data_IF_538065761735
#
_entry.id   IF_538065761735
#
_cell.length_a   1.000
_cell.length_b   1.000
_cell.length_c   1.000
_cell.angle_alpha   90.00
_cell.angle_beta   90.00
_cell.angle_gamma   90.00
#
_symmetry.space_group_name_H-M   'P 1'
#
loop_
_entity.id
_entity.type
_entity.pdbx_description
1 polymer ?
#
# COMPACT_ATOMS: atom_id res chain seq x y z
N UNK A 1 -4.24 -17.34 -11.96
CA UNK A 1 -3.73 -16.77 -11.04
C UNK A 1 -4.16 -15.53 -10.55
N UNK A 2 -3.79 -14.99 -9.53
CA UNK A 2 -4.52 -13.58 -8.61
C UNK A 2 -3.27 -12.65 -9.10
N UNK A 3 -4.26 -11.09 -9.19
CA UNK A 3 -3.64 -9.98 -9.50
C UNK A 3 -4.27 -9.29 -8.01
N UNK A 4 -3.49 -8.54 -7.36
CA UNK A 4 -3.73 -7.77 -5.94
C UNK A 4 -4.14 -6.66 -6.64
N UNK A 5 -3.93 -6.16 -8.06
CA UNK A 5 -3.92 -5.38 -8.70
C UNK A 5 -3.56 -4.72 -10.02
N UNK A 6 -4.89 -4.13 -11.01
CA UNK A 6 -3.97 -2.95 -11.89
C UNK A 6 -4.08 -2.45 -11.80
N UNK A 7 -3.23 -1.43 -11.45
CA UNK A 7 -3.07 0.44 -11.60
C UNK A 7 -2.87 0.84 -12.79
N UNK A 8 -3.40 1.49 -13.40
CA UNK A 8 -3.34 2.53 -14.43
C UNK A 8 -3.10 4.02 -13.70
N UNK A 9 -1.84 4.51 -14.36
CA UNK A 9 -1.19 5.65 -14.19
C UNK A 9 -1.83 6.66 -15.06
N UNK A 10 -2.12 7.52 -14.58
CA UNK A 10 -2.96 9.12 -15.38
C UNK A 10 -2.01 9.53 -15.81
N UNK A 11 -1.81 10.61 -17.19
CA UNK A 11 -1.01 11.82 -17.01
C UNK A 11 -1.85 13.10 -18.23
N UNK A 12 -2.88 13.38 -17.10
CA UNK A 12 -3.56 14.25 -17.91
C UNK A 12 -2.95 15.64 -18.54
N UNK A 13 -3.46 16.14 -19.66
CA UNK A 13 -2.63 17.34 -20.14
C UNK A 13 -3.45 18.58 -19.66
N UNK A 14 -4.34 18.49 -18.63
CA UNK A 14 -4.98 20.08 -18.31
C UNK A 14 -6.05 19.05 -16.88
N UNK A 15 -6.07 19.99 -16.09
CA UNK A 15 -6.64 20.12 -14.91
C UNK A 15 -8.13 20.77 -14.61
N UNK A 16 -8.46 21.01 -15.68
CA UNK A 16 -9.69 21.65 -15.77
C UNK A 16 -11.07 20.15 -15.54
N UNK A 17 -12.15 20.52 -15.17
CA UNK A 17 -13.14 19.84 -14.16
C UNK A 17 -13.91 18.94 -15.51
N UNK A 18 -14.02 19.70 -16.66
CA UNK A 18 -14.46 18.73 -18.29
C UNK A 18 -13.91 18.41 -18.75
N UNK A 19 -12.59 18.29 -18.79
CA UNK A 19 -11.34 18.25 -19.45
C UNK A 19 -11.15 16.51 -18.54
N UNK A 20 -10.80 16.56 -17.18
CA UNK A 20 -10.91 15.31 -16.36
C UNK A 20 -12.08 14.77 -16.37
N UNK A 21 -13.07 14.93 -16.32
CA UNK A 21 -14.19 13.88 -16.68
C UNK A 21 -14.10 13.21 -17.90
N UNK A 22 -13.61 14.02 -18.90
CA UNK A 22 -13.88 12.89 -20.42
C UNK A 22 -12.69 12.38 -20.18
N UNK A 23 -11.14 12.71 -19.70
CA UNK A 23 -10.32 11.95 -19.77
C UNK A 23 -10.35 11.01 -19.18
N UNK A 24 -10.75 11.03 -17.90
CA UNK A 24 -11.03 9.80 -16.80
C UNK A 24 -11.62 8.67 -17.22
N UNK A 25 -13.37 8.92 -18.00
CA UNK A 25 -13.94 8.37 -18.25
C UNK A 25 -13.75 7.48 -19.46
N UNK A 26 -13.00 8.48 -20.39
CA UNK A 26 -12.10 7.59 -21.58
C UNK A 26 -10.84 6.58 -20.73
N UNK A 27 -9.96 6.66 -20.04
CA UNK A 27 -8.67 5.97 -19.79
C UNK A 27 -9.94 4.68 -18.39
N UNK A 28 -10.63 5.06 -17.48
CA UNK A 28 -11.34 3.84 -17.05
C UNK A 28 -12.19 2.83 -17.93
N UNK A 29 -12.63 3.64 -19.07
CA UNK A 29 -13.59 2.58 -19.86
C UNK A 29 -12.71 1.65 -20.95
N UNK A 30 -11.51 2.30 -21.32
CA UNK A 30 -10.20 1.43 -21.78
C UNK A 30 -9.66 0.23 -21.14
N UNK A 31 -9.36 1.20 -19.74
CA UNK A 31 -8.95 0.28 -18.50
C UNK A 31 -9.91 -0.99 -18.35
N UNK A 32 -11.31 -1.02 -18.22
CA UNK A 32 -12.43 -2.09 -18.24
C UNK A 32 -12.53 -3.00 -18.90
N UNK A 33 -12.30 -2.56 -20.45
CA UNK A 33 -12.45 -3.41 -21.98
C UNK A 33 -11.42 -4.30 -21.33
N UNK A 34 -9.76 -4.20 -21.52
CA UNK A 34 -8.45 -4.45 -21.00
C UNK A 34 -8.94 -5.82 -20.48
N UNK A 35 -9.06 -5.55 -18.92
CA UNK A 35 -9.23 -6.11 -18.12
C UNK A 35 -10.28 -7.27 -18.59
N UNK A 36 -11.26 -7.32 -18.73
CA UNK A 36 -12.50 -7.49 -19.33
C UNK A 36 -12.32 -9.06 -20.10
N UNK A 37 -11.03 -8.83 -21.17
CA UNK A 37 -10.44 -9.78 -22.11
C UNK A 37 -9.20 -10.46 -21.19
N UNK A 38 -9.08 -10.63 -20.54
CA UNK A 38 -8.19 -11.25 -19.47
C UNK A 38 -9.17 -12.12 -18.10
N UNK A 39 -9.88 -11.75 -18.05
CA UNK A 39 -10.56 -12.21 -16.63
C UNK A 39 -10.96 -14.16 -16.45
N UNK A 40 -10.80 -14.47 -17.64
CA UNK A 40 -11.03 -15.65 -17.98
C UNK A 40 -9.87 -16.51 -16.98
N UNK A 41 -8.63 -16.06 -17.47
CA UNK A 41 -7.65 -16.33 -16.80
C UNK A 41 -6.80 -15.95 -15.67
N UNK A 42 -7.37 -14.42 -15.46
CA UNK A 42 -6.47 -13.68 -14.41
C UNK A 42 -7.84 -13.64 -13.38
N UNK A 43 -7.60 -13.53 -12.11
CA UNK A 43 -8.62 -12.96 -11.28
C UNK A 43 -7.81 -11.58 -10.90
N UNK A 44 -8.64 -10.38 -11.00
CA UNK A 44 -8.29 -9.29 -10.57
C UNK A 44 -9.01 -8.51 -9.30
N UNK A 45 -8.19 -8.50 -8.12
CA UNK A 45 -9.17 -8.39 -7.15
C UNK A 45 -9.57 -6.48 -7.10
N UNK A 46 -8.56 -6.00 -7.65
CA UNK A 46 -9.10 -4.34 -7.65
C UNK A 46 -8.28 -3.72 -9.21
N UNK A 47 -9.33 -2.88 -9.69
CA UNK A 47 -8.79 -1.86 -10.25
C UNK A 47 -8.01 -0.40 -9.66
N UNK A 48 -7.26 0.68 -9.94
CA UNK A 48 -7.11 1.51 -9.42
C UNK A 48 -6.42 2.69 -10.01
N UNK A 49 -6.56 4.11 -9.81
CA UNK A 49 -5.46 5.16 -10.85
C UNK A 49 -4.95 5.71 -9.88
N UNK A 50 -3.80 5.92 -10.53
CA UNK A 50 -2.77 6.83 -10.04
C UNK A 50 -2.52 8.31 -10.96
N UNK A 51 -2.87 9.44 -10.25
CA UNK A 51 -2.44 10.56 -10.80
C UNK A 51 -1.08 11.18 -10.43
N UNK A 52 -0.74 12.13 -11.33
CA UNK A 52 0.34 13.06 -10.92
C UNK A 52 -0.55 13.93 -9.73
N UNK A 53 0.53 14.23 -9.40
CA UNK A 53 0.44 15.48 -8.24
C UNK A 53 -0.31 16.55 -8.91
N UNK A 54 -1.51 17.31 -8.76
CA UNK A 54 -2.34 18.20 -9.19
C UNK A 54 -0.75 19.41 -9.45
N UNK A 55 -0.69 19.85 -9.80
CA UNK A 55 -0.26 20.79 -9.93
C UNK A 55 -0.29 22.82 -9.17
N UNK A 56 0.55 23.46 -8.98
CA UNK A 56 0.10 24.77 -8.15
C UNK A 56 -1.12 25.58 -8.47
N UNK A 57 -2.11 25.83 -7.94
CA UNK A 57 -3.35 26.73 -8.41
C UNK A 57 -4.39 26.00 -8.82
N UNK A 58 -4.03 24.64 -8.72
CA UNK A 58 -5.55 24.01 -8.93
C UNK A 58 -6.07 23.19 -7.91
N UNK A 59 -7.60 23.84 -7.93
CA UNK A 59 -8.46 23.45 -6.54
C UNK A 59 -8.31 21.94 -6.84
N UNK A 60 -7.57 21.29 -5.76
CA UNK A 60 -7.34 19.79 -5.19
C UNK A 60 -8.41 18.84 -4.73
N UNK A 61 -9.18 19.61 -4.45
CA UNK A 61 -10.58 18.61 -3.54
C UNK A 61 -11.50 18.68 -4.71
N UNK A 62 -11.96 19.46 -5.64
CA UNK A 62 -11.99 19.56 -6.82
C UNK A 62 -12.15 18.69 -7.95
N UNK A 63 -10.75 18.81 -8.41
CA UNK A 63 -10.23 17.46 -9.00
C UNK A 63 -10.43 16.15 -8.16
N UNK A 64 -9.85 16.19 -7.34
CA UNK A 64 -9.78 14.63 -6.28
C UNK A 64 -11.60 14.07 -6.38
N UNK A 65 -12.32 14.83 -6.41
CA UNK A 65 -13.96 14.61 -6.69
C UNK A 65 -14.52 15.00 -7.77
N UNK A 66 -13.80 15.06 -8.97
CA UNK A 66 -13.95 14.93 -10.33
C UNK A 66 -13.45 13.94 -10.62
N UNK A 67 -12.24 13.09 -10.56
CA UNK A 67 -11.62 12.19 -10.59
C UNK A 67 -12.29 10.87 -9.85
N UNK A 68 -12.49 11.06 -8.91
CA UNK A 68 -12.81 9.86 -7.94
C UNK A 68 -14.49 9.09 -8.71
N UNK A 69 -15.56 10.69 -8.29
CA UNK A 69 -16.44 10.39 -8.78
C UNK A 69 -16.89 9.94 -10.06
N UNK A 70 -16.12 10.15 -11.06
CA UNK A 70 -16.18 10.10 -12.60
C UNK A 70 -15.44 8.40 -12.88
N UNK A 71 -14.62 7.95 -12.31
CA UNK A 71 -14.34 6.82 -12.14
C UNK A 71 -15.27 5.75 -11.07
N UNK A 72 -15.40 6.16 -10.01
CA UNK A 72 -16.27 5.28 -9.42
C UNK A 72 -17.67 4.90 -10.34
N UNK A 73 -18.31 6.09 -10.96
CA UNK A 73 -19.35 5.25 -11.81
C UNK A 73 -18.68 4.04 -13.15
N UNK A 74 -17.93 4.10 -13.02
CA UNK A 74 -17.32 3.12 -13.92
C UNK A 74 -16.81 2.00 -12.82
N UNK A 75 -17.19 1.85 -12.11
CA UNK A 75 -16.58 0.72 -10.71
C UNK A 75 -15.16 0.48 -10.30
N UNK A 76 -14.70 1.85 -10.65
CA UNK A 76 -13.30 1.87 -10.21
C UNK A 76 -13.14 2.83 -8.98
N UNK A 77 -13.22 2.54 -7.86
CA UNK A 77 -13.43 3.36 -6.68
C UNK A 77 -11.67 3.76 -5.75
N UNK A 78 -10.97 2.89 -6.21
CA UNK A 78 -9.46 3.30 -5.73
C UNK A 78 -8.47 4.42 -6.56
N UNK A 79 -8.66 5.85 -6.11
CA UNK A 79 -7.61 6.81 -6.41
C UNK A 79 -6.79 7.35 -5.88
N UNK A 80 -5.37 7.24 -6.21
CA UNK A 80 -4.41 7.49 -5.37
C UNK A 80 -3.55 9.10 -6.35
N UNK A 81 -2.61 9.65 -5.40
CA UNK A 81 -1.55 10.48 -6.78
C UNK A 81 -2.00 11.97 -5.66
N UNK A 82 -2.97 12.21 -4.90
CA UNK A 82 -2.56 13.21 -3.82
C UNK A 82 -1.41 13.46 -2.88
N UNK A 83 -0.74 14.07 -3.13
CA UNK A 83 0.42 14.40 -2.23
C UNK A 83 0.57 15.64 -1.18
N UNK A 84 0.27 15.72 -0.30
CA UNK A 84 0.63 16.82 0.75
C UNK A 84 2.21 16.67 1.84
N UNK A 85 2.01 18.23 1.88
CA UNK A 85 4.00 18.14 2.52
C UNK A 85 3.67 18.48 3.64
N UNK A 86 4.09 17.49 4.90
CA UNK A 86 4.49 17.13 6.23
C UNK A 86 4.78 18.95 6.93
N UNK A 87 5.42 19.42 6.48
CA UNK A 87 5.61 21.01 6.65
C UNK A 87 4.83 21.66 7.21
N UNK A 88 3.69 21.93 6.24
CA UNK A 88 2.47 22.83 6.48
C UNK A 88 1.81 22.10 6.44
N UNK A 89 1.18 20.56 6.80
CA UNK A 89 0.44 19.77 6.84
C UNK A 89 -0.91 20.40 7.97
N UNK A 90 -1.93 20.55 7.13
CA UNK A 90 -3.67 21.15 7.54
C UNK A 90 -4.32 19.78 7.24
N UNK A 91 -4.43 19.50 8.72
CA UNK A 91 -5.56 18.46 8.80
C UNK A 91 -7.40 18.71 8.46
N UNK A 92 -7.24 20.07 8.38
CA UNK A 92 -8.74 19.91 7.42
C UNK A 92 -8.77 19.83 6.28
N UNK A 93 -7.47 20.76 5.33
CA UNK A 93 -7.52 19.93 4.11
C UNK A 93 -7.47 19.06 3.81
N UNK A 94 -6.72 18.06 4.61
CA UNK A 94 -6.64 16.60 4.52
C UNK A 94 -7.75 15.46 4.80
N UNK A 95 -8.13 15.96 5.59
CA UNK A 95 -9.67 15.65 5.95
C UNK A 95 -10.64 15.52 4.59
N UNK A 96 -10.69 17.06 4.02
CA UNK A 96 -11.74 17.08 2.91
C UNK A 96 -11.12 16.07 2.04
N UNK A 97 -10.11 16.05 1.49
CA UNK A 97 -9.36 15.10 0.47
C UNK A 97 -9.58 13.71 0.80
N UNK A 98 -9.29 13.14 1.83
CA UNK A 98 -10.07 12.45 1.95
C UNK A 98 -11.29 11.71 2.25
N UNK A 99 -12.37 12.83 2.32
CA UNK A 99 -14.19 12.95 2.44
C UNK A 99 -14.48 12.57 0.92
N UNK A 100 -13.20 13.42 -0.18
CA UNK A 100 -13.72 12.98 -1.31
C UNK A 100 -13.52 11.86 -1.72
N UNK A 101 -12.97 10.63 -1.02
CA UNK A 101 -12.91 9.19 -1.51
C UNK A 101 -11.69 8.59 -2.14
N UNK A 102 -10.74 9.89 -1.87
CA UNK A 102 -9.36 9.41 -2.69
C UNK A 102 -8.13 9.00 -1.58
N UNK A 103 -7.25 8.39 -1.74
CA UNK A 103 -6.20 7.96 -0.76
C UNK A 103 -5.23 8.95 -0.77
N UNK A 104 -4.85 9.85 0.15
CA UNK A 104 -3.83 10.80 0.60
C UNK A 104 -2.66 10.15 0.37
N UNK A 105 -1.19 10.76 0.58
CA UNK A 105 0.18 10.76 0.46
C UNK A 105 0.72 11.31 1.39
N UNK A 106 1.24 11.45 2.34
CA UNK A 106 2.04 12.49 3.34
C UNK A 106 3.04 12.81 3.06
N UNK A 107 4.15 13.54 2.32
CA UNK A 107 5.70 13.49 2.48
C UNK A 107 6.43 14.19 3.41
N UNK A 108 7.03 13.50 4.22
CA UNK A 108 7.98 14.20 5.79
C UNK A 108 9.29 13.99 4.78
N UNK A 109 9.77 14.64 4.46
CA UNK A 109 10.97 15.15 4.10
C UNK A 109 12.35 15.17 5.05
N UNK A 110 12.24 15.60 6.07
CA UNK A 110 12.38 15.75 7.44
C UNK A 110 11.73 15.16 8.59
N UNK A 111 13.05 14.41 9.48
CA UNK A 111 12.14 13.53 10.12
C UNK A 111 11.77 14.72 11.21
N UNK A 112 12.43 16.26 11.29
CA UNK A 112 11.69 17.14 12.84
C UNK A 112 10.24 17.63 12.31
N UNK A 113 9.42 17.11 10.87
CA UNK A 113 8.33 17.29 10.68
C UNK A 113 7.53 16.15 11.02
N UNK A 114 7.90 15.12 12.02
CA UNK A 114 7.63 13.83 12.63
C UNK A 114 5.91 14.78 13.87
N UNK A 115 6.18 15.69 14.27
CA UNK A 115 5.25 16.50 15.14
C UNK A 115 4.07 16.80 14.49
N UNK A 116 4.04 17.37 13.10
CA UNK A 116 3.18 17.99 12.73
C UNK A 116 2.52 16.48 11.38
N UNK A 117 2.83 15.60 11.56
CA UNK A 117 2.46 14.64 10.70
C UNK A 117 1.42 13.68 12.29
N UNK A 118 2.10 13.72 13.52
CA UNK A 118 1.14 12.79 14.55
C UNK A 118 -0.15 14.39 14.93
N UNK A 119 -0.21 15.11 14.49
CA UNK A 119 -0.85 16.23 14.95
C UNK A 119 -2.09 15.85 14.19
N UNK A 120 -1.90 15.89 12.85
CA UNK A 120 -2.81 16.39 12.04
C UNK A 120 -3.47 14.84 12.03
N UNK A 121 -2.55 13.28 12.24
CA UNK A 121 -3.73 12.42 12.08
C UNK A 121 -4.45 12.25 13.67
N UNK A 122 -3.81 12.69 14.38
CA UNK A 122 -4.94 12.47 15.63
C UNK A 122 -5.87 13.40 15.20
N UNK A 123 -5.73 14.54 14.83
CA UNK A 123 -6.65 15.41 14.66
C UNK A 123 -8.13 14.91 13.79
N UNK A 124 -7.55 14.26 12.57
CA UNK A 124 -8.39 13.38 11.73
C UNK A 124 -9.50 12.89 12.72
N UNK A 125 -8.42 11.90 13.33
CA UNK A 125 -8.91 10.54 13.73
C UNK A 125 -9.83 11.10 14.79
N UNK A 126 -9.89 12.11 15.36
CA UNK A 126 -11.29 12.58 16.37
C UNK A 126 -12.36 13.34 15.19
N UNK A 127 -12.47 13.30 14.29
CA UNK A 127 -13.26 13.36 13.19
C UNK A 127 -13.95 12.55 12.62
N UNK A 128 -13.08 11.73 12.54
CA UNK A 128 -13.51 10.40 11.66
C UNK A 128 -11.95 9.49 11.60
N UNK A 129 -12.01 8.29 12.64
CA UNK A 129 -10.76 7.60 12.09
C UNK A 129 -10.90 6.57 11.25
N UNK A 130 -11.57 6.29 10.33
CA UNK A 130 -11.79 5.19 9.72
C UNK A 130 -11.44 6.38 8.12
N UNK A 131 -11.33 7.13 8.22
CA UNK A 131 -10.70 8.29 6.77
C UNK A 131 -8.92 7.79 6.90
N UNK A 132 -8.26 7.86 8.09
CA UNK A 132 -7.38 7.52 8.19
C UNK A 132 -6.93 6.54 7.33
N UNK A 133 -7.69 4.75 7.42
CA UNK A 133 -7.19 4.20 6.52
C UNK A 133 -6.64 4.32 5.31
N UNK A 134 -6.91 5.03 4.89
CA UNK A 134 -6.78 5.60 3.15
C UNK A 134 -5.55 6.92 2.83
N UNK A 135 -5.10 6.90 4.15
CA UNK A 135 -3.86 8.32 4.34
C UNK A 135 -2.41 7.64 4.72
N UNK A 136 -1.02 7.50 3.95
CA UNK A 136 0.38 6.98 4.13
C UNK A 136 1.20 8.00 4.32
N UNK A 137 2.04 7.85 5.26
CA UNK A 137 3.13 8.71 5.31
C UNK A 137 4.48 8.32 4.98
N UNK A 138 5.23 9.17 4.06
CA UNK A 138 6.40 8.70 3.22
C UNK A 138 7.16 9.15 4.34
N UNK A 139 8.21 8.89 4.86
CA UNK A 139 9.70 9.44 5.08
C UNK A 139 10.62 9.62 4.69
N UNK A 140 11.32 10.57 4.26
CA UNK A 140 11.91 10.87 3.36
C UNK A 140 11.31 11.40 1.68
N UNK A 141 12.22 11.38 1.19
CA UNK A 141 11.38 11.94 -0.60
C UNK A 141 11.71 10.77 -1.91
N UNK A 142 10.60 10.70 -2.06
CA UNK A 142 9.67 10.24 -3.21
C UNK A 142 10.66 9.49 -4.19
N UNK A 143 11.67 10.79 -4.53
CA UNK A 143 12.24 10.65 -6.32
C UNK A 143 12.62 9.70 -6.88
N UNK A 144 11.10 9.44 -7.99
CA UNK A 144 11.40 8.72 -9.11
C UNK A 144 10.82 7.02 -8.64
N UNK A 145 9.94 7.14 -7.37
CA UNK A 145 9.55 5.76 -6.48
C UNK A 145 7.90 5.56 -7.28
N UNK A 146 7.86 4.62 -8.14
CA UNK A 146 6.51 4.07 -8.84
C UNK A 146 6.11 2.92 -7.55
N UNK A 147 4.89 3.29 -7.37
CA UNK A 147 4.25 1.89 -6.63
C UNK A 147 2.98 1.64 -6.76
N UNK A 148 2.41 0.57 -7.40
CA UNK A 148 0.82 0.12 -7.40
C UNK A 148 -0.03 0.22 -6.15
N UNK A 149 1.09 0.44 -4.91
CA UNK A 149 0.37 0.16 -3.49
C UNK A 149 0.06 1.67 -2.98
N UNK A 150 -1.03 1.32 -2.20
CA UNK A 150 -2.13 2.72 -1.92
C UNK A 150 -1.76 2.56 -0.21
N UNK A 151 -1.85 3.85 -0.04
CA UNK A 151 -2.25 5.23 -0.34
C UNK A 151 -1.00 6.17 -1.45
N UNK A 152 0.35 4.92 -1.52
CA UNK A 152 1.51 5.53 -1.96
C UNK A 152 1.61 6.01 -3.97
N UNK A 153 1.11 5.63 -4.36
CA UNK A 153 0.68 5.22 -5.98
C UNK A 153 0.70 6.84 -5.77
N UNK A 154 1.84 7.23 -6.44
CA UNK A 154 1.70 8.81 -7.81
C UNK A 154 2.78 8.51 -8.90
N UNK A 155 1.62 9.09 -9.54
CA UNK A 155 2.14 9.22 -11.59
C UNK A 155 3.33 9.96 -11.19
N UNK A 156 4.50 10.05 -11.43
CA UNK A 156 5.87 11.66 -11.39
C UNK A 156 6.00 11.06 -12.63
N UNK A 157 5.61 10.06 -13.75
CA UNK A 157 6.33 9.97 -15.05
C UNK A 157 5.12 10.81 -15.99
N UNK A 158 5.98 11.48 -17.24
CA UNK A 158 4.93 12.45 -17.69
C UNK A 158 4.10 11.50 -18.79
N UNK A 159 4.12 10.37 -18.89
CA UNK A 159 3.56 9.80 -19.66
C UNK A 159 2.32 8.71 -19.11
N UNK A 160 1.02 8.13 -19.76
CA UNK A 160 0.31 7.20 -19.06
C UNK A 160 1.06 5.95 -19.04
N UNK A 161 0.84 4.70 -17.84
CA UNK A 161 1.44 3.42 -17.81
C UNK A 161 0.17 2.69 -16.59
N UNK A 162 0.96 1.39 -16.72
CA UNK A 162 0.43 0.51 -16.26
C UNK A 162 1.15 -0.41 -15.20
N UNK A 163 0.89 -0.63 -14.06
CA UNK A 163 1.66 -1.73 -12.90
C UNK A 163 0.72 -2.53 -11.98
N UNK A 164 1.03 -3.93 -12.47
CA UNK A 164 0.43 -4.90 -12.00
C UNK A 164 0.90 -5.12 -10.60
N UNK A 165 0.54 -5.62 -9.22
CA UNK A 165 0.66 -5.83 -8.16
C UNK A 165 0.06 -7.73 -7.77
N UNK A 166 0.78 -8.70 -7.24
CA UNK A 166 0.51 -9.84 -7.36
C UNK A 166 -0.20 -10.11 -6.01
N UNK A 167 -1.37 -11.52 -5.73
CA UNK A 167 -1.97 -11.80 -4.73
C UNK A 167 -1.55 -13.18 -4.74
N UNK A 168 -0.41 -13.65 -3.71
CA UNK A 168 -0.07 -14.78 -3.79
C UNK A 168 0.44 -15.84 -2.49
N UNK A 169 0.36 -14.57 -0.94
CA UNK A 169 1.46 -15.62 -0.11
C UNK A 169 0.85 -17.20 0.09
N UNK A 170 -0.46 -17.33 0.12
CA UNK A 170 -1.10 -18.85 -0.24
C UNK A 170 -0.18 -19.88 -1.03
N UNK A 171 -0.37 -19.66 -2.09
CA UNK A 171 0.49 -20.49 -3.39
C UNK A 171 2.01 -20.69 -2.92
N UNK A 172 2.44 -19.52 -2.18
CA UNK A 172 4.06 -20.07 -1.53
C UNK A 172 4.25 -20.60 -0.50
N UNK A 173 2.91 -20.28 0.27
CA UNK A 173 2.74 -21.50 1.29
C UNK A 173 2.71 -22.78 0.99
N UNK A 174 1.98 -23.52 0.25
CA UNK A 174 1.21 -24.46 -0.11
C UNK A 174 2.57 -25.19 -0.87
N UNK A 175 3.31 -24.59 -2.17
CA UNK A 175 4.87 -24.87 -2.48
C UNK A 175 5.63 -24.87 -1.33
N UNK A 176 5.90 -24.30 -0.41
CA UNK A 176 7.02 -24.57 0.78
C UNK A 176 6.64 -25.36 1.76
N UNK A 177 5.26 -25.84 1.79
CA UNK A 177 4.99 -27.16 2.80
C UNK A 177 5.40 -28.61 1.78
N UNK A 178 5.04 -28.18 0.25
CA UNK A 178 5.24 -29.71 -0.41
C UNK A 178 6.78 -29.95 -0.88
N UNK A 179 7.39 -28.76 -1.05
CA UNK A 179 9.12 -29.14 -1.85
C UNK A 179 9.99 -27.89 -0.57
N UNK A 180 9.50 -27.51 0.40
CA UNK A 180 10.41 -26.71 0.93
C UNK A 180 10.88 -25.23 0.56
N UNK A 181 12.06 -24.82 0.25
CA UNK A 181 12.55 -23.33 -0.06
C UNK A 181 12.43 -23.19 -1.29
N UNK A 182 12.66 -24.77 -2.22
CA UNK A 182 13.16 -24.74 -3.45
C UNK A 182 11.26 -24.87 -4.00
N UNK A 183 10.45 -25.59 -3.60
CA UNK A 183 9.39 -25.34 -3.97
C UNK A 183 9.28 -23.87 -4.31
N UNK A 184 9.22 -23.01 -3.13
CA UNK A 184 8.59 -21.74 -2.87
C UNK A 184 9.64 -20.99 -4.05
N UNK A 185 10.55 -21.21 -4.05
CA UNK A 185 11.56 -20.49 -5.41
C UNK A 185 10.94 -20.65 -6.53
N UNK A 186 10.74 -22.43 -7.15
CA UNK A 186 9.93 -22.16 -8.21
C UNK A 186 8.55 -21.88 -8.57
N UNK A 187 7.69 -21.34 -7.09
CA UNK A 187 6.58 -21.20 -7.53
C UNK A 187 6.49 -19.28 -8.02
N UNK A 188 7.52 -18.54 -6.94
CA UNK A 188 7.27 -17.08 -7.00
C UNK A 188 7.96 -16.78 -8.23
N UNK A 189 9.19 -17.90 -8.99
CA UNK A 189 9.45 -17.27 -10.24
C UNK A 189 8.37 -17.19 -11.29
N UNK A 190 7.48 -18.71 -11.20
CA UNK A 190 6.30 -19.66 -11.92
C UNK A 190 5.31 -17.73 -11.91
N UNK A 191 4.93 -17.57 -10.70
CA UNK A 191 3.91 -16.49 -10.40
C UNK A 191 4.59 -14.87 -10.70
N UNK A 192 5.95 -14.99 -10.71
CA UNK A 192 6.18 -13.32 -10.94
C UNK A 192 6.04 -13.56 -12.74
N UNK A 193 6.99 -14.59 -13.21
CA UNK A 193 6.80 -14.43 -14.95
C UNK A 193 5.38 -14.58 -15.52
N UNK A 194 4.48 -14.94 -14.89
CA UNK A 194 3.08 -14.69 -15.36
C UNK A 194 2.35 -13.34 -15.12
N UNK A 195 2.82 -12.45 -13.98
CA UNK A 195 2.61 -11.18 -14.05
C UNK A 195 3.19 -10.68 -14.59
N UNK A 196 4.59 -10.46 -15.32
CA UNK A 196 5.21 -9.96 -15.95
C UNK A 196 4.20 -9.46 -17.59
N UNK A 197 4.13 -11.33 -18.17
CA UNK A 197 3.34 -11.45 -18.98
C UNK A 197 2.05 -11.02 -18.90
N UNK A 198 1.46 -10.90 -18.21
CA UNK A 198 -0.09 -10.46 -18.00
C UNK A 198 0.15 -8.52 -17.94
N UNK A 199 0.64 -8.22 -17.19
CA UNK A 199 1.37 -6.66 -17.64
C UNK A 199 1.16 -6.08 -18.62
N UNK A 200 2.13 -6.77 -19.22
CA UNK A 200 2.33 -6.83 -20.90
C UNK A 200 1.25 -7.03 -21.99
N UNK A 201 0.64 -7.86 -22.01
CA UNK A 201 -1.00 -7.80 -22.31
C UNK A 201 -1.41 -6.84 -22.29
N UNK A 202 -1.73 -6.37 -21.02
CA UNK A 202 -2.98 -5.49 -20.25
C UNK A 202 -2.36 -4.15 -21.51
N UNK A 203 -1.34 -3.71 -20.79
CA UNK A 203 -0.40 -2.63 -21.55
C UNK A 203 -0.66 -2.21 -22.85
N UNK A 204 -0.11 -3.22 -23.54
CA UNK A 204 -0.16 -3.01 -25.13
C UNK A 204 -1.98 -2.86 -25.63
N UNK A 205 -2.81 -3.62 -24.97
CA UNK A 205 -4.27 -2.98 -25.22
C UNK A 205 -4.52 -1.81 -25.09
N UNK A 206 -4.40 -1.24 -23.96
CA UNK A 206 -4.23 0.27 -23.51
C UNK A 206 -3.52 1.12 -24.58
N UNK A 207 -2.46 0.81 -24.88
CA UNK A 207 -1.29 1.68 -25.54
C UNK A 207 -0.56 2.38 -24.74
N UNK A 208 -0.37 2.04 -23.49
CA UNK A 208 0.06 2.75 -22.55
C UNK A 208 1.69 1.86 -21.61
N UNK A 209 2.41 2.53 -21.51
CA UNK A 209 3.56 1.84 -20.81
C UNK A 209 3.46 0.76 -19.56
N UNK A 210 4.23 0.06 -20.58
CA UNK A 210 4.23 -1.32 -19.10
C UNK A 210 5.21 -0.54 -17.80
N UNK A 211 5.04 -0.50 -16.55
CA UNK A 211 5.88 0.01 -15.90
C UNK A 211 6.50 -0.92 -14.81
N UNK A 212 5.53 -2.29 -14.80
CA UNK A 212 6.32 -3.06 -13.88
C UNK A 212 5.52 -4.42 -13.41
N UNK A 213 6.35 -5.12 -12.53
CA UNK A 213 5.21 -6.17 -11.93
C UNK A 213 5.59 -5.55 -9.76
N UNK A 214 5.31 -5.45 -9.32
CA UNK A 214 4.99 -5.30 -8.03
C UNK A 214 4.92 -6.70 -7.61
N UNK A 215 5.89 -7.49 -7.12
CA UNK A 215 5.73 -8.89 -6.61
C UNK A 215 6.20 -9.08 -5.21
N UNK A 216 5.64 -7.83 -4.47
CA UNK A 216 5.73 -7.88 -2.30
C UNK A 216 4.83 -9.35 -2.18
N UNK A 217 5.10 -10.15 -1.31
CA UNK A 217 4.09 -10.46 -0.77
C UNK A 217 3.38 -10.06 0.21
N UNK A 218 2.29 -9.51 -0.77
CA UNK A 218 1.11 -8.73 -0.38
C UNK A 218 -0.15 -9.59 0.69
N UNK A 219 -0.55 -9.37 1.99
CA UNK A 219 -1.95 -10.24 2.43
C UNK A 219 -2.87 -9.48 1.65
N UNK A 220 -4.22 -10.40 1.90
CA UNK A 220 -5.60 -10.17 1.75
C UNK A 220 -6.44 -10.83 2.20
N UNK A 221 -6.47 -10.66 4.01
CA UNK A 221 -7.57 -11.22 4.99
C UNK A 221 -6.86 -12.91 4.82
N UNK A 222 -7.45 -13.74 4.80
CA UNK A 222 -6.87 -15.21 4.13
C UNK A 222 -5.71 -15.52 3.85
N UNK A 223 -5.50 -15.20 2.68
CA UNK A 223 -4.41 -14.92 2.29
C UNK A 223 -3.17 -13.92 3.05
N UNK A 224 -2.85 -14.52 3.83
CA UNK A 224 -1.63 -14.01 5.02
C UNK A 224 -0.39 -14.53 4.59
N UNK A 225 0.33 -13.02 4.52
CA UNK A 225 1.63 -12.85 4.64
C UNK A 225 2.46 -13.62 5.86
N UNK A 226 1.52 -13.25 6.56
CA UNK A 226 2.11 -13.54 8.49
C UNK A 226 1.76 -15.40 8.61
N UNK A 227 1.14 -15.61 8.05
CA UNK A 227 0.90 -17.05 7.70
C UNK A 227 2.72 -17.88 7.01
N UNK A 228 2.62 -17.09 6.26
CA UNK A 228 3.72 -17.91 5.30
C UNK A 228 4.87 -17.79 6.00
N UNK A 229 5.29 -16.30 6.96
CA UNK A 229 6.17 -15.68 7.79
C UNK A 229 6.22 -17.26 8.72
N UNK A 230 5.16 -17.37 9.77
CA UNK A 230 4.88 -18.36 10.65
C UNK A 230 5.56 -20.10 10.72
N UNK A 231 5.04 -19.86 9.31
CA UNK A 231 5.43 -21.32 8.55
C UNK A 231 6.64 -21.89 8.55
N UNK A 232 7.26 -20.54 7.94
CA UNK A 232 8.86 -20.69 7.16
C UNK A 232 9.37 -20.59 8.70
N UNK A 233 9.47 -19.83 9.75
CA UNK A 233 10.29 -19.77 10.99
C UNK A 233 9.81 -20.59 11.95
N UNK A 234 9.08 -21.15 12.27
CA UNK A 234 8.60 -22.41 13.40
C UNK A 234 7.66 -21.37 14.11
N UNK A 235 7.37 -20.16 14.43
CA UNK A 235 7.15 -19.70 15.63
C UNK A 235 6.05 -18.54 15.11
N UNK A 236 5.29 -17.83 16.20
CA UNK A 236 4.23 -17.44 16.32
C UNK A 236 4.90 -15.54 15.21
N UNK A 237 4.45 -14.59 14.71
CA UNK A 237 4.43 -13.66 14.94
C UNK A 237 4.40 -12.48 15.86
N UNK A 238 4.67 -11.67 16.61
CA UNK A 238 6.74 -11.31 16.03
C UNK A 238 7.82 -12.07 16.95
N UNK A 239 7.73 -13.22 17.05
CA UNK A 239 8.65 -13.65 18.16
C UNK A 239 10.47 -13.52 17.29
N UNK A 240 11.07 -14.23 18.39
CA UNK A 240 12.10 -14.09 17.73
C UNK A 240 12.55 -15.17 16.80
N UNK A 241 13.11 -14.89 15.53
CA UNK A 241 13.14 -15.43 14.50
C UNK A 241 12.02 -15.10 13.37
N UNK A 242 11.38 -14.12 13.27
CA UNK A 242 10.36 -13.60 12.38
C UNK A 242 10.75 -12.91 11.33
N UNK A 243 12.11 -11.74 12.00
CA UNK A 243 12.69 -10.85 10.89
C UNK A 243 13.22 -11.83 10.12
N UNK A 244 14.44 -12.77 10.66
CA UNK A 244 15.34 -13.41 9.47
C UNK A 244 14.13 -14.53 8.35
N UNK A 245 13.45 -14.77 9.10
CA UNK A 245 12.47 -15.37 7.95
C UNK A 245 11.59 -14.51 7.00
N UNK A 246 11.36 -13.21 7.20
CA UNK A 246 10.79 -11.84 6.45
C UNK A 246 12.16 -11.87 5.45
N UNK A 247 13.21 -11.87 6.18
CA UNK A 247 14.55 -11.54 5.26
C UNK A 247 15.03 -12.72 4.18
N UNK A 248 14.71 -13.90 4.63
CA UNK A 248 14.98 -14.91 3.73
C UNK A 248 13.54 -14.83 2.81
N UNK A 249 12.82 -14.47 3.27
CA UNK A 249 11.22 -14.68 2.09
C UNK A 249 11.49 -13.52 0.86
N UNK A 250 12.28 -12.86 1.44
CA UNK A 250 12.40 -11.34 0.17
C UNK A 250 13.57 -11.97 -0.39
N UNK A 251 14.87 -12.26 -0.08
CA UNK A 251 15.91 -12.76 -0.55
C UNK A 251 15.42 -13.90 -1.77
N UNK A 252 14.62 -15.01 -1.07
CA UNK A 252 14.54 -16.13 -2.07
C UNK A 252 13.28 -15.47 -3.15
N UNK A 253 12.38 -14.81 -2.99
CA UNK A 253 11.58 -14.00 -3.70
C UNK A 253 12.40 -12.81 -4.80
N UNK A 254 13.03 -12.43 -4.56
CA UNK A 254 13.88 -11.00 -5.32
C UNK A 254 15.20 -12.14 -6.34
N UNK A 255 15.40 -13.04 -5.77
CA UNK A 255 16.24 -13.92 -7.03
C UNK A 255 15.46 -14.73 -7.36
N UNK A 256 14.22 -15.05 -7.54
CA UNK A 256 13.32 -15.58 -8.29
C UNK A 256 12.81 -14.31 -9.46
N UNK A 257 12.31 -13.20 -9.05
CA UNK A 257 11.90 -12.09 -9.82
C UNK A 257 13.46 -11.79 -10.65
N UNK A 258 14.62 -11.88 -10.66
CA UNK A 258 15.73 -11.86 -10.99
C UNK A 258 16.10 -12.84 -12.40
N UNK A 259 15.94 -14.03 -11.90
CA UNK A 259 16.08 -15.14 -12.71
C UNK A 259 14.68 -14.71 -14.27
N UNK A 260 13.36 -14.23 -13.76
CA UNK A 260 12.54 -14.24 -14.51
C UNK A 260 13.17 -12.93 -15.45
N UNK A 261 13.74 -11.93 -15.25
CA UNK A 261 14.33 -10.82 -15.83
C UNK A 261 12.82 -10.21 -16.03
N UNK A 262 11.63 -9.55 -14.66
CA UNK A 262 10.80 -9.07 -14.64
C UNK A 262 11.35 -7.61 -14.87
N UNK A 263 10.01 -6.57 -15.04
CA UNK A 263 10.14 -5.13 -15.17
C UNK A 263 9.80 -4.62 -13.49
N UNK A 264 10.84 -4.65 -12.55
CA UNK A 264 10.06 -4.65 -11.25
C UNK A 264 9.70 -3.16 -11.47
N UNK A 265 8.66 -3.08 -10.02
CA UNK A 265 8.28 -1.82 -9.41
C UNK A 265 7.65 -1.99 -8.42
N UNK A 266 7.03 -0.53 -7.45
CA UNK A 266 6.91 -0.96 -6.31
C UNK A 266 7.71 -1.40 -5.23
N UNK A 267 6.86 -2.17 -4.05
CA UNK A 267 8.02 -2.52 -2.75
C UNK A 267 8.83 -3.55 -2.71
N UNK A 268 8.38 -4.49 -3.91
CA UNK A 268 9.01 -5.97 -4.01
C UNK A 268 9.57 -6.07 -2.70
N UNK A 269 8.73 -6.27 -1.98
CA UNK A 269 9.03 -6.95 -0.29
C UNK A 269 8.27 -7.61 -0.04
N UNK A 270 7.85 -8.53 1.33
CA UNK A 270 6.97 -8.98 2.03
C UNK A 270 6.57 -7.80 2.59
N UNK A 271 4.92 -7.36 2.71
CA UNK A 271 4.07 -6.56 3.69
C UNK A 271 3.44 -7.16 4.72
N UNK A 272 3.06 -6.46 6.03
CA UNK A 272 2.78 -6.58 7.05
C UNK A 272 1.54 -5.67 7.77
N UNK A 273 0.76 -5.21 6.41
CA UNK A 273 -0.82 -4.62 7.31
C UNK A 273 -1.36 -5.34 8.12
N UNK A 274 -1.02 -4.72 9.11
CA UNK A 274 -2.20 -5.87 10.33
C UNK A 274 -3.84 -5.55 9.81
N UNK A 275 -4.36 -4.27 9.39
CA UNK A 275 -6.12 -4.63 9.17
C UNK A 275 -6.21 -5.54 8.01
N UNK A 276 -4.80 -6.00 7.15
CA UNK A 276 -5.37 -6.97 6.06
C UNK A 276 -4.63 -8.00 6.23
N UNK A 277 -4.18 -8.70 6.77
CA UNK A 277 -3.50 -9.85 7.39
C UNK A 277 -4.42 -10.46 8.76
N UNK A 278 -5.02 -11.53 8.81
CA UNK A 278 -5.89 -12.34 9.64
C UNK A 278 -4.86 -13.33 10.90
N UNK A 279 -3.80 -13.20 10.68
CA UNK A 279 -3.02 -13.36 11.85
C UNK A 279 -2.16 -12.34 12.14
N UNK A 280 -1.94 -11.36 11.78
CA UNK A 280 -1.51 -10.37 12.49
C UNK A 280 -2.79 -9.68 13.27
N UNK A 281 -4.02 -9.63 13.00
CA UNK A 281 -5.62 -9.49 13.32
C UNK A 281 -5.08 -10.09 14.77
N UNK A 282 -4.59 -11.79 14.89
CA UNK A 282 -5.06 -12.72 15.72
C UNK A 282 -3.80 -12.29 16.96
N UNK A 283 -2.71 -11.83 16.07
CA UNK A 283 -1.51 -11.64 17.40
C UNK A 283 -1.84 -10.37 17.29
N UNK A 284 -2.16 -9.41 17.55
CA UNK A 284 -2.70 -8.19 17.91
C UNK A 284 -3.92 -8.32 18.90
N UNK A 285 -4.98 -9.08 18.51
CA UNK A 285 -5.82 -9.37 19.70
C UNK A 285 -5.26 -10.07 20.69
N UNK A 286 -3.89 -11.19 20.46
CA UNK A 286 -3.35 -12.02 21.52
C UNK A 286 -2.33 -10.81 22.54
N UNK A 287 -2.69 -9.83 22.17
CA UNK A 287 -1.85 -8.50 22.44
C UNK A 287 0.19 -8.64 22.24
N UNK A 288 0.28 -9.77 21.71
CA UNK A 288 1.31 -10.28 21.35
C UNK A 288 2.52 -9.03 20.36
N UNK A 289 1.40 -8.27 19.37
CA UNK A 289 1.91 -7.19 18.32
C UNK A 289 2.35 -6.22 18.88
N UNK A 290 3.01 -5.10 18.85
CA UNK A 290 3.07 -4.19 19.17
C UNK A 290 3.70 -2.94 18.04
N UNK A 291 3.64 -1.84 17.68
CA UNK A 291 4.36 -1.15 17.22
C UNK A 291 5.79 -1.05 16.85
N UNK A 292 6.35 -1.04 17.73
CA UNK A 292 7.97 -1.33 18.05
C UNK A 292 8.54 -2.65 17.47
N UNK A 293 7.79 -3.54 17.21
CA UNK A 293 7.44 -5.39 16.27
C UNK A 293 7.29 -4.84 14.88
N UNK A 294 6.54 -3.83 14.49
CA UNK A 294 6.32 -3.75 13.07
C UNK A 294 7.41 -2.74 12.87
N UNK A 295 7.79 -1.77 13.31
CA UNK A 295 9.22 -0.78 13.38
C UNK A 295 10.46 -1.56 13.24
N UNK A 296 10.56 -2.88 14.08
CA UNK A 296 11.68 -3.70 13.80
C UNK A 296 11.48 -4.71 12.79
N UNK A 297 10.72 -5.05 11.95
CA UNK A 297 10.30 -5.99 10.96
C UNK A 297 10.82 -5.30 9.59
N UNK A 298 9.80 -3.27 9.96
CA UNK A 298 10.26 -2.46 8.42
C UNK A 298 12.05 -2.76 8.53
N UNK A 299 12.59 -3.27 9.18
CA UNK A 299 13.97 -2.89 8.82
C UNK A 299 14.32 -4.16 7.36
N UNK A 300 13.52 -5.24 7.30
CA UNK A 300 13.48 -6.03 7.07
C UNK A 300 12.21 -6.41 6.07
N UNK A 301 11.65 -5.41 5.33
CA UNK A 301 10.10 -4.98 4.87
C UNK A 301 10.33 -3.54 4.38
N UNK A 302 9.54 -2.82 3.09
CA UNK A 302 9.52 -1.91 2.72
C UNK A 302 8.11 -1.28 2.95
N UNK A 303 7.39 -2.43 3.63
CA UNK A 303 5.70 -1.36 3.31
C UNK A 303 5.72 -0.40 4.78
N UNK A 304 7.26 -0.62 5.49
CA UNK A 304 6.92 0.04 6.88
C UNK A 304 6.05 -0.35 8.32
N UNK A 305 5.76 0.68 8.99
CA UNK A 305 4.50 0.56 10.21
C UNK A 305 3.10 0.62 9.48
N UNK A 306 2.49 -0.73 8.90
CA UNK A 306 1.25 -0.63 7.78
C UNK A 306 0.13 -0.81 8.82
N UNK A 307 -1.28 -0.48 8.31
CA UNK A 307 -2.63 -0.36 8.71
C UNK A 307 -2.91 -0.83 10.74
N UNK A 308 -2.09 0.20 11.37
CA UNK A 308 -2.22 -0.36 12.88
C UNK A 308 -2.87 0.88 13.09
N UNK A 309 -3.62 0.35 13.98
CA UNK A 309 -4.75 1.12 15.00
C UNK A 309 -3.88 0.76 16.31
N UNK A 310 -3.83 2.16 16.70
CA UNK A 310 -3.53 2.63 17.51
C UNK A 310 -4.13 3.40 19.06
N UNK A 311 -4.60 3.15 20.04
CA UNK A 311 -5.18 4.39 20.61
C UNK A 311 -4.70 6.21 20.25
N UNK A 312 -5.81 7.09 19.91
CA UNK A 312 -5.47 8.27 20.17
C UNK A 312 -5.41 9.09 21.02
N UNK A 313 -5.75 8.63 22.54
CA UNK A 313 -5.62 9.67 23.75
C UNK A 313 -4.21 9.67 24.10
N UNK A 314 -3.38 10.83 24.17
CA UNK A 314 -1.83 11.01 24.39
C UNK A 314 -1.16 10.22 23.28
N UNK A 315 -1.91 9.82 22.20
CA UNK A 315 -1.00 9.38 20.69
C UNK A 315 0.35 10.28 20.22
N UNK A 316 -0.27 11.54 20.17
CA UNK A 316 0.90 12.57 19.59
C UNK A 316 2.50 12.17 20.15
N UNK A 317 2.55 11.96 21.21
CA UNK A 317 4.60 11.66 20.92
C UNK A 317 4.56 10.19 20.81
N UNK A 318 4.18 9.48 21.18
CA UNK A 318 4.46 8.07 20.33
C UNK A 318 4.36 7.96 18.75
N UNK A 319 3.22 8.47 18.39
CA UNK A 319 3.55 8.78 17.02
C UNK A 319 4.17 9.69 16.03
N UNK A 320 4.78 10.40 16.80
CA UNK A 320 5.91 11.49 16.29
C UNK A 320 7.29 10.45 17.07
N UNK A 321 7.01 9.60 17.85
CA UNK A 321 8.42 8.50 17.81
C UNK A 321 8.66 7.62 17.03
N UNK A 322 7.28 7.02 16.38
CA UNK A 322 7.33 6.00 15.57
C UNK A 322 7.77 6.55 14.61
N UNK A 323 7.05 7.64 13.50
CA UNK A 323 8.07 8.84 12.42
C UNK A 323 9.15 8.68 12.42
N UNK A 324 9.55 9.43 13.93
CA UNK A 324 10.98 9.44 13.65
C UNK A 324 12.06 8.38 13.65
N UNK A 325 11.64 7.05 14.16
CA UNK A 325 12.29 5.91 13.86
C UNK A 325 12.25 5.21 12.41
N UNK A 326 10.77 5.37 11.85
CA UNK A 326 10.44 4.44 10.58
C UNK A 326 11.78 5.72 9.64
N UNK A 327 11.38 6.75 10.00
CA UNK A 327 12.63 8.11 9.17
C UNK A 327 13.65 7.51 9.17
N UNK A 328 14.60 6.92 10.21
CA UNK A 328 15.96 6.68 10.05
C UNK A 328 16.07 5.57 9.80
N UNK A 329 14.91 4.32 9.42
CA UNK A 329 14.88 3.11 9.09
C UNK A 329 15.06 3.10 7.64
N UNK A 330 14.47 4.31 6.97
CA UNK A 330 14.27 4.42 5.80
C UNK A 330 15.50 4.71 5.15
N UNK A 331 15.98 5.84 6.32
CA UNK A 331 17.34 6.73 5.99
C UNK A 331 18.50 5.32 5.92
N UNK A 332 18.42 4.46 6.56
CA UNK A 332 19.54 3.27 6.99
C UNK A 332 19.08 2.20 5.25
N UNK A 333 17.98 2.32 4.62
CA UNK A 333 17.71 0.67 3.96
C UNK A 333 17.66 1.75 2.53
N UNK A 334 17.82 2.88 2.42
CA UNK A 334 18.02 4.07 1.14
C UNK A 334 16.62 3.76 0.57
N UNK A 335 15.73 3.28 1.34
CA UNK A 335 14.42 2.93 0.54
C UNK A 335 13.17 3.98 0.74
N UNK A 336 12.38 4.12 0.19
CA UNK A 336 11.20 4.84 0.51
C UNK A 336 10.33 3.89 1.16
N UNK A 337 9.60 3.90 2.32
CA UNK A 337 8.96 3.15 3.58
C UNK A 337 7.48 4.33 3.42
N UNK A 338 6.52 3.22 3.79
CA UNK A 338 5.15 3.79 4.04
C UNK A 338 5.06 3.74 5.44
N UNK A 339 4.12 4.59 5.96
CA UNK A 339 3.35 4.89 7.47
C UNK A 339 1.99 4.52 7.39
N UNK A 340 1.42 3.94 7.75
CA UNK A 340 -0.04 3.70 8.63
C UNK A 340 -0.69 3.33 9.63
N UNK A 341 0.12 4.43 10.16
CA UNK A 341 -0.96 4.87 11.92
C UNK A 341 -2.17 5.31 11.68
N UNK A 342 -3.29 4.24 12.42
CA UNK A 342 -4.65 4.88 12.68
C UNK A 342 -4.96 5.40 14.26
N UNK A 343 -4.52 6.66 14.59
CA UNK A 343 -5.14 7.13 16.04
C UNK A 343 -6.80 6.55 15.88
N UNK A 344 -7.53 5.91 16.71
CA UNK A 344 -8.78 6.00 16.82
C UNK A 344 -8.86 6.41 18.95
N UNK A 345 -9.70 7.21 18.52
CA UNK A 345 -10.41 8.08 19.50
C UNK A 345 -11.35 6.77 20.88
N UNK A 346 -10.89 6.99 22.02
CA UNK A 346 -12.13 5.87 23.10
C UNK A 346 -11.52 4.88 23.20
N UNK A 347 -10.41 4.16 22.77
CA UNK A 347 -10.15 2.93 23.07
C UNK A 347 -8.92 2.50 23.79
N UNK A 348 -8.66 1.58 24.02
CA UNK A 348 -7.34 0.92 24.45
C UNK A 348 -7.27 -0.31 23.76
N UNK A 349 -5.42 -0.76 24.03
CA UNK A 349 -5.12 -1.76 23.80
C UNK A 349 -5.41 -3.13 23.74
N UNK A 350 -5.94 -3.77 22.58
CA UNK A 350 -6.66 -4.95 22.97
C UNK A 350 -8.10 -4.79 22.81
N UNK A 351 -8.72 -3.87 22.61
CA UNK A 351 -10.27 -3.49 21.88
C UNK A 351 -10.06 -3.96 20.50
N UNK A 352 -11.06 -3.94 19.89
CA UNK A 352 -11.27 -3.90 18.38
C UNK A 352 -12.41 -3.15 17.72
N UNK A 353 -11.97 -2.37 16.85
CA UNK A 353 -12.36 -1.42 16.21
C UNK A 353 -13.11 -1.94 14.68
N UNK A 354 -13.93 -1.35 14.63
CA UNK A 354 -14.43 -1.53 12.92
C UNK A 354 -13.73 -0.59 12.27
N UNK A 355 -12.98 -1.10 11.09
CA UNK A 355 -12.56 -0.06 9.97
C UNK A 355 -13.02 -0.62 8.34
N UNK A 356 -14.03 0.21 8.15
CA UNK A 356 -14.25 0.17 6.73
C UNK A 356 -14.66 -1.21 6.28
N UNK A 357 -14.09 -1.50 5.53
CA UNK A 357 -14.37 -3.14 4.49
C UNK A 357 -13.21 -3.62 4.67
N UNK A 358 -12.49 -3.16 5.79
CA UNK A 358 -11.01 -4.11 6.88
C UNK A 358 -11.96 -4.82 7.83
N UNK A 359 -13.27 -5.07 8.37
CA UNK A 359 -13.73 -5.26 9.52
C UNK A 359 -13.45 -4.94 10.91
N UNK A 360 -13.21 -5.73 11.61
CA UNK A 360 -12.62 -5.99 13.34
C UNK A 360 -10.79 -5.79 12.81
N UNK A 361 -10.28 -4.57 13.41
CA UNK A 361 -8.84 -4.85 13.31
C UNK A 361 -8.56 -4.44 15.19
N UNK A 362 -7.88 -4.94 15.62
CA UNK A 362 -7.08 -4.96 16.91
C UNK A 362 -6.63 -3.77 17.41
N UNK A 363 -6.98 -2.71 18.05
CA UNK A 363 -5.79 -2.04 18.71
C UNK A 363 -4.88 -2.44 19.67
N UNK A 364 -3.35 -1.93 19.08
CA UNK A 364 -2.26 -2.38 19.29
C UNK A 364 -1.81 -1.33 20.69
N UNK A 365 -0.92 -2.00 21.34
CA UNK A 365 0.00 -1.02 22.03
C UNK A 365 0.92 0.10 21.19
N UNK A 366 0.94 1.18 21.67
CA UNK A 366 1.83 2.11 20.99
C UNK A 366 3.41 1.84 21.07
#
# INVERSE_FOLDING_TARGET
MKLRSVTLYLSPKSWDTGYLKNYVKSMVSSLNEAVETVKSDVDVWSLRLSTPPPPSGVDVIKAAETIYETSADLGVNLVSGFTLDAEGLDPDLLTRLLESGVYVSVEMNRGDYSRNVSRALVEVAYKNPVLLADVAVIPGDLKGFLTPYFPLSVNTNPVEGLAVALLYPMDLLNAYEKDGWSGLAKEASRIISEGEMWGRKLSSRLKVEFYGVDHSISPWMEESSARLVEAVSGVPIPELGSVAAVAKLNRVVQDAASKAGVKETGFCELMLPVAEDDILKLRGREGRLRLRDLVALSTVCVAGVDMAVVPADDAIPAVEKLMEDVYQVSMFKRRVLGVRVIPYPGVEPGDNVRLGFFGEVPVIPP
#
